data_IF_280586174164
#
_entry.id   IF_280586174164
#
_cell.length_a   1.000
_cell.length_b   1.000
_cell.length_c   1.000
_cell.angle_alpha   90.00
_cell.angle_beta   90.00
_cell.angle_gamma   90.00
#
_symmetry.space_group_name_H-M   'P 1'
#
loop_
_entity.id
_entity.type
_entity.pdbx_description
1 polymer ?
#
# COMPACT_ATOMS: atom_id res chain seq x y z
N UNK A 1 28.64 -47.57 -2.45
CA UNK A 1 27.42 -47.70 -1.80
C UNK A 1 26.88 -46.08 -1.05
N UNK A 2 28.00 -45.43 -1.89
CA UNK A 2 27.80 -43.51 -1.13
C UNK A 2 27.11 -42.82 -2.58
N UNK A 3 27.02 -42.70 -3.49
CA UNK A 3 26.45 -41.82 -4.47
C UNK A 3 24.84 -42.21 -4.59
N UNK A 4 24.16 -43.27 -3.86
CA UNK A 4 22.55 -43.53 -4.30
C UNK A 4 21.89 -42.75 -2.67
N UNK A 5 22.97 -41.83 -1.82
CA UNK A 5 22.70 -41.52 -0.45
C UNK A 5 22.56 -40.14 -0.93
N UNK A 6 23.27 -39.79 -2.07
CA UNK A 6 23.29 -38.45 -2.54
C UNK A 6 21.68 -37.77 -3.52
N UNK A 7 21.33 -39.27 -4.29
CA UNK A 7 20.69 -38.63 -4.77
C UNK A 7 18.92 -38.64 -3.95
N UNK A 8 19.20 -39.07 -2.82
CA UNK A 8 17.96 -39.14 -1.98
C UNK A 8 17.56 -37.66 -1.41
N UNK A 9 18.50 -37.00 -0.86
CA UNK A 9 19.01 -35.79 -0.41
C UNK A 9 18.25 -34.03 -1.02
N UNK A 10 18.14 -34.80 -2.43
CA UNK A 10 17.92 -33.95 -2.99
C UNK A 10 16.09 -33.57 -3.15
N UNK A 11 15.75 -34.85 -2.90
CA UNK A 11 14.26 -35.28 -3.19
C UNK A 11 13.54 -34.03 -1.69
N UNK A 12 14.02 -33.62 -0.80
CA UNK A 12 13.71 -33.15 0.76
C UNK A 12 13.94 -32.01 0.80
N UNK A 13 14.02 -31.02 -0.15
CA UNK A 13 13.85 -29.95 -0.41
C UNK A 13 12.33 -29.10 -0.60
N UNK A 14 11.67 -29.04 0.36
CA UNK A 14 10.13 -28.14 -0.29
C UNK A 14 10.87 -26.79 -0.53
N UNK A 15 10.14 -27.16 -1.68
CA UNK A 15 9.87 -25.96 -2.90
C UNK A 15 8.67 -25.06 -2.14
N UNK A 16 8.86 -24.39 -1.30
CA UNK A 16 8.70 -23.31 -0.14
C UNK A 16 8.37 -22.16 -1.05
N UNK A 17 7.44 -22.32 -2.78
CA UNK A 17 7.15 -21.46 -3.52
C UNK A 17 6.22 -20.34 -2.59
N UNK A 18 7.19 -19.11 -1.57
CA UNK A 18 6.44 -18.54 -0.91
C UNK A 18 5.96 -17.31 -1.77
N UNK A 19 4.94 -17.24 -2.33
CA UNK A 19 4.14 -15.94 -2.98
C UNK A 19 4.60 -14.69 -2.09
N UNK A 20 5.19 -14.12 -3.45
CA UNK A 20 5.58 -12.79 -2.88
C UNK A 20 4.71 -11.87 -2.22
N UNK A 21 4.32 -11.45 -1.43
CA UNK A 21 3.58 -10.58 -1.15
C UNK A 21 4.29 -9.15 -1.11
N UNK A 22 3.52 -8.23 -1.11
CA UNK A 22 4.60 -6.94 -1.41
C UNK A 22 3.49 -5.17 -0.52
N UNK A 23 4.32 -4.96 0.05
CA UNK A 23 3.70 -4.36 1.12
C UNK A 23 4.15 -2.83 1.33
N UNK A 24 3.29 -1.63 0.62
CA UNK A 24 3.48 -0.35 0.70
C UNK A 24 2.72 0.61 1.63
N UNK A 25 4.02 1.17 2.33
CA UNK A 25 3.02 1.63 3.55
C UNK A 25 3.35 3.51 3.46
N UNK A 26 2.78 4.29 3.27
CA UNK A 26 3.09 5.92 3.15
C UNK A 26 2.38 6.32 4.25
N UNK A 27 3.13 7.39 4.87
CA UNK A 27 3.10 8.14 6.23
C UNK A 27 2.47 9.61 5.35
N UNK A 28 1.48 9.94 6.10
CA UNK A 28 0.82 11.24 5.31
C UNK A 28 0.48 12.58 6.93
N UNK A 29 0.05 13.83 6.28
CA UNK A 29 -0.15 14.58 7.16
C UNK A 29 -0.93 15.48 6.48
N UNK A 30 -1.78 16.08 7.08
CA UNK A 30 -2.48 17.56 6.53
C UNK A 30 -2.81 18.42 7.99
N UNK A 31 -2.06 19.59 8.03
CA UNK A 31 -2.25 20.34 9.21
C UNK A 31 -2.29 19.01 10.17
N UNK A 32 -2.89 19.18 11.60
CA UNK A 32 -2.87 18.07 12.82
C UNK A 32 -3.84 17.06 12.45
N UNK A 33 -3.63 16.29 11.32
CA UNK A 33 -4.06 15.26 11.27
C UNK A 33 -3.00 14.62 10.73
N UNK A 34 -2.50 13.16 11.16
CA UNK A 34 -1.84 11.93 10.62
C UNK A 34 -2.51 11.00 10.27
N UNK A 35 -2.26 10.50 9.26
CA UNK A 35 -3.10 9.36 8.36
C UNK A 35 -1.96 8.11 7.73
N UNK A 36 -1.87 6.58 8.40
CA UNK A 36 -1.13 6.00 7.56
C UNK A 36 -1.91 5.44 6.76
N UNK A 37 -1.01 5.27 5.30
CA UNK A 37 -2.05 4.08 4.28
C UNK A 37 -1.04 2.80 4.02
N UNK A 38 -1.51 1.67 4.07
CA UNK A 38 -1.17 0.87 3.22
C UNK A 38 -1.99 -0.03 2.25
N UNK A 39 -1.32 -0.02 1.57
CA UNK A 39 -1.51 -1.47 0.38
C UNK A 39 -0.67 -2.43 0.45
N UNK A 40 -1.31 -3.79 0.32
CA UNK A 40 -0.97 -5.39 0.09
C UNK A 40 -1.37 -5.80 -0.88
N UNK A 41 -0.66 -6.49 -1.53
CA UNK A 41 -0.57 -6.97 -3.07
C UNK A 41 -0.39 -8.60 -2.80
N UNK A 42 -1.06 -9.27 -3.55
CA UNK A 42 -0.99 -10.67 -3.46
C UNK A 42 -1.34 -11.57 -4.15
N UNK A 43 -0.92 -11.78 -5.18
CA UNK A 43 -1.49 -12.55 -6.60
C UNK A 43 -1.87 -11.44 -7.44
N UNK A 44 -3.29 -11.69 -7.41
CA UNK A 44 -4.30 -11.07 -8.18
C UNK A 44 -5.17 -9.91 -7.31
N UNK A 45 -4.80 -10.08 -5.81
CA UNK A 45 -5.56 -9.67 -4.99
C UNK A 45 -4.95 -8.21 -4.61
N UNK A 46 -5.33 -7.31 -4.21
CA UNK A 46 -5.45 -5.76 -4.02
C UNK A 46 -6.13 -5.71 -2.50
N UNK A 47 -5.45 -5.67 -1.82
CA UNK A 47 -6.03 -4.84 -0.38
C UNK A 47 -5.19 -3.58 0.04
N UNK A 48 -6.25 -2.19 0.68
CA UNK A 48 -5.73 -1.16 1.09
C UNK A 48 -6.45 -0.78 2.54
N UNK A 49 -6.20 -0.13 3.44
CA UNK A 49 -6.43 0.42 3.99
C UNK A 49 -6.04 1.51 4.99
N UNK A 50 -6.36 2.70 5.68
CA UNK A 50 -5.85 3.75 5.92
C UNK A 50 -6.58 3.41 7.68
N UNK A 51 -4.92 4.35 8.65
CA UNK A 51 -5.29 4.53 9.68
C UNK A 51 -5.12 5.74 10.28
N UNK A 52 -6.07 6.67 10.71
CA UNK A 52 -5.66 8.07 11.24
C UNK A 52 -4.87 7.52 12.57
N UNK A 53 -3.79 8.37 12.71
CA UNK A 53 -3.17 8.64 14.17
C UNK A 53 -3.85 8.35 15.57
N UNK A 54 -5.34 9.46 15.51
CA UNK A 54 -6.04 9.11 16.91
C UNK A 54 -7.27 8.62 16.61
N UNK A 55 -7.21 7.39 15.86
CA UNK A 55 -8.26 6.46 15.93
C UNK A 55 -7.76 5.31 16.03
N UNK A 56 -8.29 4.62 17.28
CA UNK A 56 -8.14 2.77 16.84
C UNK A 56 -8.40 1.97 16.03
N UNK A 57 -9.31 2.29 14.41
CA UNK A 57 -10.46 1.29 13.50
C UNK A 57 -9.50 2.38 12.87
N UNK A 58 -8.98 1.34 11.66
CA UNK A 58 -8.47 0.97 10.15
C UNK A 58 -9.65 1.56 9.79
N UNK A 59 -10.05 2.18 8.24
CA UNK A 59 -11.07 2.03 7.37
C UNK A 59 -10.37 1.38 5.89
N UNK A 60 -11.22 0.48 5.90
CA UNK A 60 -10.94 -0.26 4.42
C UNK A 60 -10.96 0.47 3.15
N UNK A 61 -10.31 -0.44 2.55
CA UNK A 61 -10.30 0.27 1.13
C UNK A 61 -10.77 -0.84 0.01
N UNK A 62 -11.75 -0.45 -0.69
CA UNK A 62 -12.08 -1.54 -1.83
C UNK A 62 -11.07 -0.80 -2.89
N UNK A 63 -10.46 -1.69 -3.78
CA UNK A 63 -9.76 -1.01 -4.97
C UNK A 63 -10.57 -0.95 -6.24
N UNK A 64 -10.29 0.16 -6.25
CA UNK A 64 -11.29 0.48 -8.24
C UNK A 64 -10.54 0.41 -9.31
N UNK A 65 -8.98 0.91 -9.15
CA UNK A 65 -8.30 1.13 -10.57
C UNK A 65 -6.85 1.64 -9.86
N UNK A 66 -5.97 0.62 -11.00
CA UNK A 66 -5.01 1.39 -10.99
C UNK A 66 -4.48 1.72 -12.79
N UNK A 67 -3.84 3.27 -12.49
CA UNK A 67 -3.42 3.85 -13.93
C UNK A 67 -2.00 3.81 -13.55
N UNK A 68 -1.60 3.46 -14.69
CA UNK A 68 -0.06 4.54 -14.85
C UNK A 68 0.89 4.97 -16.19
N UNK A 69 1.29 5.88 -15.72
CA UNK A 69 1.36 7.26 -16.75
C UNK A 69 3.35 6.93 -16.78
N UNK A 70 3.48 6.20 -18.24
CA UNK A 70 4.79 6.07 -18.38
C UNK A 70 5.88 7.44 -18.95
N UNK A 71 7.38 7.45 -18.64
CA UNK A 71 7.84 8.94 -18.99
C UNK A 71 9.19 8.61 -19.56
N UNK A 72 9.71 8.75 -20.50
CA UNK A 72 11.05 8.41 -21.30
C UNK A 72 11.94 8.39 -20.82
N UNK A 73 12.18 9.91 -19.65
CA UNK A 73 13.49 10.73 -18.69
C UNK A 73 13.38 10.30 -17.58
N UNK A 74 12.15 9.57 -17.19
CA UNK A 74 11.66 9.27 -15.67
C UNK A 74 11.29 8.43 -15.14
N UNK A 75 11.35 8.00 -13.97
CA UNK A 75 10.10 6.78 -13.45
C UNK A 75 8.60 6.92 -13.80
N UNK A 76 8.00 6.03 -14.14
CA UNK A 76 6.21 5.68 -14.12
C UNK A 76 5.88 6.86 -13.14
N UNK A 77 4.92 7.06 -12.92
CA UNK A 77 3.61 7.57 -12.25
C UNK A 77 2.68 6.51 -12.01
N UNK A 78 2.63 5.97 -11.08
CA UNK A 78 1.21 4.85 -10.72
C UNK A 78 0.23 5.65 -9.63
N UNK A 79 -1.25 5.54 -10.03
CA UNK A 79 -1.43 6.35 -9.63
C UNK A 79 -3.01 5.07 -9.29
N UNK A 80 -3.50 4.94 -7.87
CA UNK A 80 -4.15 4.07 -7.26
C UNK A 80 -5.44 4.64 -6.96
N UNK A 81 -6.97 4.12 -7.45
CA UNK A 81 -8.27 4.91 -6.54
C UNK A 81 -8.75 3.72 -5.84
N UNK A 82 -9.15 4.45 -4.92
CA UNK A 82 -9.88 3.30 -3.90
C UNK A 82 -11.30 3.67 -3.09
N UNK A 83 -12.02 3.08 -3.23
CA UNK A 83 -13.12 3.44 -2.32
C UNK A 83 -13.09 3.02 -0.95
N UNK A 84 -13.43 3.88 0.15
CA UNK A 84 -13.55 3.99 1.23
C UNK A 84 -14.83 3.12 1.95
N UNK A 85 -14.85 1.76 2.55
CA UNK A 85 -15.86 1.40 3.11
C UNK A 85 -15.98 1.39 4.74
N UNK A 86 -17.17 2.28 5.17
CA UNK A 86 -17.77 2.37 6.35
C UNK A 86 -18.19 1.60 6.37
N UNK A 87 -18.94 0.44 6.99
CA UNK A 87 -20.17 -0.29 7.44
C UNK A 87 -21.05 -0.81 6.55
N UNK A 88 -20.12 -1.27 5.71
CA UNK A 88 -20.44 -1.72 4.11
C UNK A 88 -21.02 -0.89 2.92
N UNK A 89 -20.98 0.59 3.15
CA UNK A 89 -20.83 1.60 2.56
C UNK A 89 -20.26 2.37 2.32
N UNK A 90 -20.10 2.21 0.45
CA UNK A 90 -19.13 3.96 0.21
C UNK A 90 -19.28 4.92 0.65
N UNK A 91 -18.25 5.65 1.13
CA UNK A 91 -18.51 6.95 2.14
C UNK A 91 -17.94 8.37 1.15
N UNK A 92 -16.76 7.23 0.41
CA UNK A 92 -15.58 8.27 -0.13
C UNK A 92 -14.58 7.85 -1.19
N UNK A 93 -13.88 8.20 -1.73
CA UNK A 93 -12.43 7.72 -2.33
C UNK A 93 -11.35 8.00 -1.92
N UNK A 94 -10.15 7.57 -1.76
CA UNK A 94 -8.91 7.68 -2.10
C UNK A 94 -8.36 7.70 -2.86
N UNK A 95 -7.51 8.97 -3.68
CA UNK A 95 -6.76 8.71 -4.81
C UNK A 95 -4.91 8.83 -3.98
N UNK A 96 -3.95 7.99 -4.59
CA UNK A 96 -2.68 8.18 -4.25
C UNK A 96 -2.16 7.84 -5.14
N UNK A 97 -0.74 8.71 -5.69
CA UNK A 97 -0.12 8.94 -7.02
C UNK A 97 1.09 8.16 -6.04
N UNK A 98 1.89 7.81 -7.33
CA UNK A 98 3.62 7.40 -6.50
C UNK A 98 4.77 7.90 -7.47
N UNK A 99 5.33 7.91 -7.38
CA UNK A 99 6.75 7.84 -8.41
C UNK A 99 8.09 7.89 -8.01
N UNK A 100 8.86 6.73 -8.22
CA UNK A 100 9.93 5.89 -7.76
C UNK A 100 9.59 5.58 -6.35
N UNK A 101 10.33 6.61 -5.37
CA UNK A 101 10.30 5.50 -4.15
C UNK A 101 8.97 6.82 -2.98
N UNK A 102 8.78 7.55 -4.13
CA UNK A 102 7.83 8.86 -3.32
C UNK A 102 6.74 8.76 -3.56
N UNK A 103 5.77 9.34 -2.68
CA UNK A 103 4.60 9.59 -2.95
C UNK A 103 4.20 10.90 -3.47
N UNK A 104 3.70 11.02 -4.41
CA UNK A 104 3.85 12.43 -5.34
C UNK A 104 2.32 13.31 -4.77
N UNK A 105 0.96 12.59 -5.09
CA UNK A 105 -0.06 13.29 -4.08
C UNK A 105 -1.28 12.20 -3.67
N UNK A 106 -1.77 12.20 -2.70
CA UNK A 106 -2.64 11.51 -1.59
C UNK A 106 -3.62 12.44 -1.40
N UNK A 107 -4.82 11.93 -1.93
CA UNK A 107 -6.37 12.93 -1.51
C UNK A 107 -7.37 11.86 -1.21
N UNK A 108 -8.45 12.25 -0.19
CA UNK A 108 -9.59 12.03 0.24
C UNK A 108 -10.70 12.48 -0.91
N UNK A 109 -11.53 12.14 -1.49
CA UNK A 109 -13.09 12.65 -1.78
C UNK A 109 -14.09 12.26 -1.24
N UNK A 110 -15.01 12.88 -0.07
CA UNK A 110 -16.28 12.38 -0.07
C UNK A 110 -17.19 12.27 -0.75
N UNK A 111 -18.42 11.28 -0.81
CA UNK A 111 -18.93 11.23 -1.30
C UNK A 111 -19.77 12.35 -2.14
N UNK A 112 -19.91 13.48 -1.05
CA UNK A 112 -20.43 14.76 -1.20
C UNK A 112 -19.59 15.68 -2.01
N UNK A 113 -18.62 15.29 -2.59
CA UNK A 113 -17.62 15.87 -3.45
C UNK A 113 -16.50 16.50 -2.86
N UNK A 114 -16.36 16.89 -1.26
CA UNK A 114 -15.75 17.49 -0.18
C UNK A 114 -14.02 16.86 -0.71
N UNK A 115 -13.15 17.69 -0.78
CA UNK A 115 -11.77 16.72 -1.36
C UNK A 115 -10.77 17.59 -0.05
N UNK A 116 -9.89 16.58 0.77
CA UNK A 116 -9.05 16.80 1.48
C UNK A 116 -7.94 16.12 1.20
N UNK A 117 -6.47 16.85 1.02
CA UNK A 117 -5.26 16.61 0.49
C UNK A 117 -4.36 16.20 1.60
N UNK A 118 -3.03 15.16 1.60
CA UNK A 118 -2.75 14.74 2.44
C UNK A 118 -0.96 15.15 1.55
N UNK A 119 0.20 15.63 2.51
CA UNK A 119 1.74 15.35 2.24
C UNK A 119 1.91 14.34 2.50
N UNK A 120 2.97 13.97 1.91
CA UNK A 120 3.79 12.63 2.58
C UNK A 120 4.84 13.23 3.40
N UNK A 121 4.50 12.40 4.48
CA UNK A 121 5.52 13.11 5.89
C UNK A 121 6.87 12.32 5.98
N UNK A 122 7.90 12.41 5.46
CA UNK A 122 9.06 11.61 5.09
C UNK A 122 9.55 11.36 6.86
N UNK A 123 9.76 12.19 7.50
CA UNK A 123 10.26 12.18 8.80
C UNK A 123 9.43 10.97 10.10
N UNK A 124 8.09 11.12 9.49
CA UNK A 124 7.18 10.11 9.89
C UNK A 124 7.13 8.44 9.98
N UNK A 125 8.16 7.98 8.98
CA UNK A 125 8.65 6.54 8.85
C UNK A 125 9.74 6.10 10.03
N UNK A 126 9.31 4.79 10.39
CA UNK A 126 10.16 3.84 11.30
C UNK A 126 11.54 4.01 10.59
N UNK A 127 12.54 3.31 11.02
CA UNK A 127 13.34 3.33 10.22
C UNK A 127 14.27 2.20 9.17
N UNK A 128 12.67 1.30 9.18
CA UNK A 128 12.33 0.37 7.96
C UNK A 128 11.51 0.49 7.06
N UNK A 129 11.26 2.21 6.79
CA UNK A 129 9.79 2.94 6.19
C UNK A 129 8.93 1.85 5.94
N UNK A 130 8.29 0.60 7.05
CA UNK A 130 7.57 0.05 7.20
C UNK A 130 6.34 0.32 7.98
N UNK A 131 6.38 1.21 8.89
CA UNK A 131 5.36 1.58 9.55
C UNK A 131 5.62 3.54 9.83
N UNK A 132 4.55 4.12 10.52
CA UNK A 132 4.57 5.36 10.98
C UNK A 132 4.73 5.70 12.50
N UNK A 133 5.26 6.64 12.86
CA UNK A 133 5.94 6.42 14.28
C UNK A 133 5.49 7.94 15.37
N UNK A 134 4.40 8.16 14.88
CA UNK A 134 3.56 9.72 15.22
C UNK A 134 3.30 9.04 16.84
#
# INVERSE_FOLDING_TARGET
MRFKLLVAMVYLIPFFLLAKQQIIVGCFSSGNINLKYTEIFYGDASLGYVVYEKSSRFIPLAFIKKTEMVFEDRPSELTYSWSEVIDGKVNGLYVVSSQGARFNSFYYKSKTGSVFNFQENIDAYNKSGTDCIW
#
